data_IF_588349908295
#
_entry.id   IF_588349908295
#
_cell.length_a   1.000
_cell.length_b   1.000
_cell.length_c   1.000
_cell.angle_alpha   90.00
_cell.angle_beta   90.00
_cell.angle_gamma   90.00
#
_symmetry.space_group_name_H-M   'P 1'
#
loop_
_entity.id
_entity.type
_entity.pdbx_description
1 polymer ?
#
# COMPACT_ATOMS: atom_id res chain seq x y z
N UNK A 1 -6.67 -24.86 -25.28
CA UNK A 1 -6.68 -26.29 -24.80
C UNK A 1 -8.19 -26.36 -23.64
N UNK A 2 -8.67 -27.11 -23.41
CA UNK A 2 -10.03 -27.37 -22.20
C UNK A 2 -9.39 -27.32 -20.82
N UNK A 3 -9.90 -26.97 -19.64
CA UNK A 3 -9.41 -26.74 -18.66
C UNK A 3 -9.97 -27.96 -17.62
N UNK A 4 -8.61 -28.41 -16.49
CA UNK A 4 -9.00 -29.77 -16.02
C UNK A 4 -8.36 -29.28 -14.34
N UNK A 5 -9.78 -29.12 -13.60
CA UNK A 5 -9.96 -28.95 -12.30
C UNK A 5 -9.15 -27.53 -11.45
N UNK A 6 -9.60 -26.81 -11.67
CA UNK A 6 -10.35 -25.74 -10.59
C UNK A 6 -11.23 -25.75 -9.82
N UNK A 7 -11.65 -26.77 -8.93
CA UNK A 7 -13.26 -26.26 -8.11
C UNK A 7 -13.01 -25.29 -7.54
N UNK A 8 -12.72 -23.71 -7.79
CA UNK A 8 -13.24 -22.72 -8.07
C UNK A 8 -14.73 -22.42 -7.95
N UNK A 9 -15.21 -22.90 -6.82
CA UNK A 9 -16.73 -22.30 -6.38
C UNK A 9 -16.51 -20.87 -6.07
N UNK A 10 -16.90 -19.57 -6.14
CA UNK A 10 -16.61 -18.55 -5.91
C UNK A 10 -17.50 -18.68 -4.71
N UNK A 11 -17.27 -18.08 -3.09
CA UNK A 11 -18.21 -17.96 -2.48
C UNK A 11 -18.85 -16.85 -2.60
N UNK A 12 -19.40 -16.73 -2.81
CA UNK A 12 -20.95 -15.53 -2.72
C UNK A 12 -20.71 -15.17 -1.20
N UNK A 13 -20.41 -13.75 -1.50
CA UNK A 13 -20.55 -13.22 -0.09
C UNK A 13 -21.46 -12.23 0.26
N UNK A 14 -22.73 -12.06 0.35
CA UNK A 14 -23.67 -10.77 0.57
C UNK A 14 -23.21 -10.12 1.31
N UNK A 15 -22.66 -9.22 1.66
CA UNK A 15 -22.44 -8.17 1.98
C UNK A 15 -23.71 -7.48 2.32
N UNK A 16 -24.28 -7.30 3.36
CA UNK A 16 -25.86 -6.58 3.46
C UNK A 16 -25.53 -5.16 3.24
N UNK A 17 -26.22 -4.06 3.75
CA UNK A 17 -25.97 -2.92 3.86
C UNK A 17 -25.59 -2.75 5.63
N UNK A 18 -24.58 -3.08 6.04
CA UNK A 18 -23.85 -2.59 7.53
C UNK A 18 -23.63 -1.03 7.04
N UNK A 19 -24.61 -0.38 8.01
CA UNK A 19 -24.49 1.18 8.66
C UNK A 19 -22.69 1.23 8.35
N UNK A 20 -22.54 1.84 7.69
CA UNK A 20 -21.32 2.24 7.88
C UNK A 20 -20.58 3.01 9.27
N UNK A 21 -20.20 2.04 9.79
CA UNK A 21 -19.92 2.66 11.39
C UNK A 21 -18.84 3.86 11.37
N UNK A 22 -19.00 5.06 11.71
CA UNK A 22 -17.77 5.76 11.75
C UNK A 22 -16.65 4.98 12.37
N UNK A 23 -15.66 4.75 11.28
CA UNK A 23 -14.48 4.03 11.76
C UNK A 23 -13.64 5.05 12.16
N UNK A 24 -13.53 4.76 13.90
CA UNK A 24 -12.29 5.62 14.57
C UNK A 24 -10.56 5.61 14.08
N UNK A 25 -10.19 6.54 14.09
CA UNK A 25 -8.85 6.55 13.86
C UNK A 25 -7.83 5.52 14.22
N UNK A 26 -7.50 4.66 13.76
CA UNK A 26 -6.76 3.48 13.58
C UNK A 26 -4.78 3.95 12.99
N UNK A 27 -4.26 3.76 14.31
CA UNK A 27 -2.36 4.01 13.95
C UNK A 27 -2.43 2.72 13.17
N UNK A 28 -2.07 2.82 11.77
CA UNK A 28 -1.82 1.19 11.35
C UNK A 28 -0.07 0.57 11.61
N UNK A 29 0.08 -0.17 11.77
CA UNK A 29 1.44 -0.63 12.21
C UNK A 29 2.39 -0.85 11.55
N UNK A 30 2.15 -0.98 9.78
CA UNK A 30 2.79 -0.55 9.12
C UNK A 30 3.64 0.70 8.53
N UNK A 31 2.98 1.36 9.05
CA UNK A 31 3.56 3.03 9.04
C UNK A 31 4.82 2.85 9.58
N UNK A 32 5.10 2.49 10.88
CA UNK A 32 6.37 2.43 11.75
C UNK A 32 7.78 1.60 10.52
N UNK A 33 7.31 1.01 9.53
CA UNK A 33 8.45 0.06 9.05
C UNK A 33 8.80 1.10 7.69
N UNK A 34 8.25 2.14 7.47
CA UNK A 34 8.34 2.72 5.92
C UNK A 34 9.42 3.63 6.69
N UNK A 35 9.95 3.53 5.77
CA UNK A 35 11.67 4.27 6.15
C UNK A 35 11.46 5.94 5.86
N UNK A 36 11.94 6.38 7.12
CA UNK A 36 11.30 8.19 7.63
C UNK A 36 10.41 8.50 7.90
N UNK A 37 9.81 7.19 8.39
CA UNK A 37 7.91 7.77 9.47
C UNK A 37 8.57 8.17 10.09
N UNK A 38 9.03 7.96 11.36
CA UNK A 38 9.29 8.89 12.34
C UNK A 38 10.07 10.10 12.32
N UNK A 39 10.93 10.80 11.55
CA UNK A 39 11.46 11.87 11.07
C UNK A 39 10.04 12.46 10.38
N UNK A 40 9.56 12.46 9.61
CA UNK A 40 8.41 13.10 8.89
C UNK A 40 7.28 13.08 9.88
N UNK A 41 7.42 11.93 10.58
CA UNK A 41 6.17 13.01 11.87
C UNK A 41 6.23 13.92 12.68
N UNK A 42 8.13 13.43 13.55
CA UNK A 42 8.39 14.81 14.40
C UNK A 42 8.84 15.90 13.35
N UNK A 43 9.12 15.93 12.17
CA UNK A 43 8.66 17.11 11.33
C UNK A 43 7.71 17.75 11.41
N UNK A 44 6.23 17.49 10.99
CA UNK A 44 4.96 17.72 11.07
C UNK A 44 4.57 18.28 12.26
N UNK A 45 5.29 17.53 13.66
CA UNK A 45 4.54 17.88 14.88
C UNK A 45 5.43 18.85 15.50
N UNK A 46 6.83 19.38 15.32
CA UNK A 46 7.64 20.72 15.36
C UNK A 46 6.84 21.47 14.37
N UNK A 47 6.39 21.14 13.31
CA UNK A 47 6.00 22.45 12.33
C UNK A 47 4.84 22.90 12.86
N UNK A 48 3.54 22.49 14.01
CA UNK A 48 2.53 23.06 14.08
C UNK A 48 2.90 24.38 14.79
N UNK A 49 2.44 25.15 14.74
CA UNK A 49 2.05 26.51 15.13
C UNK A 49 0.78 26.51 16.23
N UNK A 50 0.12 26.44 16.72
CA UNK A 50 -0.86 26.56 18.08
C UNK A 50 -1.12 27.35 19.22
N UNK A 51 -1.26 27.91 19.26
CA UNK A 51 -2.39 28.98 20.54
C UNK A 51 -2.89 28.99 21.80
N UNK A 52 -2.97 28.84 22.76
CA UNK A 52 -4.17 28.90 23.59
C UNK A 52 -3.61 28.42 24.90
N UNK A 53 -4.06 27.93 25.61
CA UNK A 53 -3.92 26.82 26.65
C UNK A 53 -3.28 25.54 26.53
N UNK A 54 -2.46 24.69 27.57
CA UNK A 54 -1.23 23.52 27.18
C UNK A 54 -2.59 22.33 26.77
N UNK A 55 -3.46 21.71 27.70
CA UNK A 55 -4.68 21.03 26.94
C UNK A 55 -4.92 21.32 25.57
N UNK A 56 -5.48 22.48 25.20
CA UNK A 56 -6.38 22.95 23.70
C UNK A 56 -4.87 22.54 22.71
N UNK A 57 -3.31 23.51 23.08
CA UNK A 57 -2.45 22.97 22.28
C UNK A 57 -2.28 21.38 21.80
N UNK A 58 -1.92 20.47 22.54
CA UNK A 58 -2.09 19.16 23.13
C UNK A 58 -2.84 18.68 21.94
N UNK A 59 -4.63 18.69 21.94
CA UNK A 59 -5.51 18.15 21.59
C UNK A 59 -5.40 18.41 20.13
N UNK A 60 -4.82 20.10 19.71
CA UNK A 60 -5.08 20.55 17.96
C UNK A 60 -3.92 19.77 17.49
N UNK A 61 -2.84 19.56 18.24
CA UNK A 61 -1.45 19.11 17.35
C UNK A 61 -2.11 17.61 16.89
N UNK A 62 -2.56 17.21 17.87
CA UNK A 62 -3.36 15.53 17.77
C UNK A 62 -4.08 15.43 16.43
N UNK A 63 -4.95 16.50 16.53
CA UNK A 63 -6.17 16.33 14.99
C UNK A 63 -5.48 16.85 13.96
N UNK A 64 -4.35 17.81 13.85
CA UNK A 64 -3.28 17.93 13.10
C UNK A 64 -2.90 16.78 12.77
N UNK A 65 -2.14 15.73 13.55
CA UNK A 65 -1.45 14.93 13.02
C UNK A 65 -1.95 13.97 12.70
N UNK A 66 -3.16 13.61 12.76
CA UNK A 66 -4.07 12.64 12.83
C UNK A 66 -4.81 13.09 11.18
N UNK A 67 -4.97 13.99 11.15
CA UNK A 67 -5.15 14.67 9.69
C UNK A 67 -3.98 14.30 8.21
N UNK A 68 -3.04 14.69 8.61
CA UNK A 68 -1.74 14.60 8.01
C UNK A 68 -1.08 13.05 7.96
N UNK A 69 -1.45 12.28 9.37
CA UNK A 69 -1.48 10.33 8.81
C UNK A 69 -2.29 9.87 7.45
N UNK A 70 -3.36 10.24 7.89
CA UNK A 70 -4.29 9.83 6.87
C UNK A 70 -4.36 10.69 5.52
N UNK A 71 -3.91 11.71 5.15
CA UNK A 71 -3.43 11.80 3.74
C UNK A 71 -2.17 11.44 3.24
N UNK A 72 -1.16 11.21 4.28
CA UNK A 72 -0.08 10.52 3.66
C UNK A 72 -0.24 8.94 3.41
N UNK A 73 -0.97 8.51 4.52
CA UNK A 73 -1.72 6.80 4.52
C UNK A 73 -1.85 6.61 3.56
N UNK A 74 -2.81 7.32 2.49
CA UNK A 74 -3.64 7.04 1.94
C UNK A 74 -2.63 7.30 0.19
N UNK A 75 -1.95 8.30 0.00
CA UNK A 75 -1.23 8.72 -0.97
C UNK A 75 -0.22 7.31 -1.15
N UNK A 76 0.53 6.92 0.41
CA UNK A 76 1.79 6.18 -0.23
C UNK A 76 0.91 5.06 -0.28
N UNK A 77 -0.50 4.23 0.05
CA UNK A 77 -1.36 2.56 -0.22
C UNK A 77 -1.53 3.18 -2.04
N UNK A 78 -1.87 4.09 -2.14
CA UNK A 78 -2.03 4.59 -3.29
C UNK A 78 -1.04 4.42 -4.70
N UNK A 79 0.19 4.39 -4.19
CA UNK A 79 1.59 5.05 -4.86
C UNK A 79 2.06 3.50 -4.61
N UNK A 80 1.68 2.55 -3.91
CA UNK A 80 2.26 1.19 -3.99
C UNK A 80 1.44 0.23 -4.69
N UNK A 81 0.04 0.38 -5.00
CA UNK A 81 -0.70 -0.25 -5.72
C UNK A 81 -0.29 0.18 -7.26
N UNK A 82 -0.21 1.51 -7.20
CA UNK A 82 0.24 2.06 -8.41
C UNK A 82 1.49 1.54 -8.79
N UNK A 83 2.23 1.35 -8.46
CA UNK A 83 3.69 1.04 -8.87
C UNK A 83 3.81 -1.12 -9.14
N UNK A 84 2.61 -1.99 -8.33
CA UNK A 84 2.53 -3.18 -8.60
C UNK A 84 1.92 -3.21 -9.87
N UNK A 85 0.78 -2.14 -10.06
CA UNK A 85 0.23 -2.60 -11.47
C UNK A 85 0.99 -2.59 -12.50
N UNK A 86 2.06 -1.31 -12.16
CA UNK A 86 2.89 -0.87 -12.93
C UNK A 86 4.19 -2.31 -13.25
N UNK A 87 4.59 -2.77 -12.49
CA UNK A 87 5.52 -3.89 -12.44
C UNK A 87 4.45 -4.98 -13.02
N UNK A 88 3.36 -5.31 -12.72
CA UNK A 88 2.39 -6.57 -13.61
C UNK A 88 2.34 -6.58 -14.93
N UNK A 89 2.50 -4.82 -15.81
CA UNK A 89 2.24 -4.60 -16.88
C UNK A 89 3.62 -4.98 -17.71
N UNK A 90 4.48 -4.55 -17.12
CA UNK A 90 6.08 -4.76 -17.57
C UNK A 90 6.57 -6.07 -17.40
N UNK A 91 5.74 -7.21 -16.18
CA UNK A 91 5.86 -8.87 -16.10
C UNK A 91 4.62 -9.02 -17.53
N UNK A 92 3.94 -8.46 -17.69
CA UNK A 92 2.87 -9.19 -19.13
C UNK A 92 3.26 -8.80 -20.59
N UNK A 93 4.46 -7.45 -20.21
CA UNK A 93 4.96 -7.29 -21.92
C UNK A 93 6.22 -8.28 -21.64
N UNK A 94 6.75 -8.52 -21.01
CA UNK A 94 8.01 -9.37 -21.05
C UNK A 94 7.40 -10.85 -21.46
N UNK A 95 6.62 -11.48 -21.03
CA UNK A 95 6.16 -12.63 -20.61
C UNK A 95 5.18 -12.98 -22.65
N UNK A 96 4.55 -12.15 -22.82
CA UNK A 96 4.21 -12.00 -24.37
C UNK A 96 6.03 -11.56 -25.01
N UNK A 97 6.46 -11.11 -24.94
CA UNK A 97 7.84 -11.14 -26.01
C UNK A 97 8.51 -12.72 -25.61
N UNK A 98 8.45 -13.19 -24.37
CA UNK A 98 9.14 -14.35 -24.34
C UNK A 98 7.99 -15.72 -25.34
N UNK A 99 6.91 -15.43 -25.09
CA UNK A 99 6.01 -16.13 -26.10
C UNK A 99 6.74 -16.19 -27.72
N UNK A 100 6.88 -14.93 -28.28
CA UNK A 100 7.41 -14.98 -29.42
C UNK A 100 8.88 -14.74 -29.86
N UNK A 101 9.49 -14.81 -28.73
CA UNK A 101 11.29 -15.10 -28.80
C UNK A 101 11.94 -15.26 -27.57
N UNK A 102 13.19 -15.69 -27.91
CA UNK A 102 13.81 -15.97 -26.52
C UNK A 102 14.30 -14.58 -25.68
N UNK A 103 14.46 -14.16 -24.56
CA UNK A 103 14.79 -12.88 -23.66
C UNK A 103 16.04 -12.65 -23.77
N UNK A 104 16.39 -11.92 -23.76
CA UNK A 104 18.12 -11.56 -23.68
C UNK A 104 18.70 -11.63 -22.21
N UNK A 105 19.66 -11.78 -21.82
CA UNK A 105 19.92 -12.06 -20.67
C UNK A 105 19.72 -10.26 -19.97
N UNK A 106 19.47 -9.25 -20.50
CA UNK A 106 19.52 -7.95 -19.79
C UNK A 106 17.43 -7.68 -19.52
N UNK A 107 16.83 -8.73 -20.61
CA UNK A 107 15.30 -9.10 -20.45
C UNK A 107 15.59 -9.61 -19.16
N UNK A 108 16.02 -11.05 -18.64
CA UNK A 108 15.96 -12.06 -18.09
C UNK A 108 16.49 -11.30 -16.41
N UNK A 109 17.16 -10.54 -16.21
CA UNK A 109 17.59 -9.91 -15.57
C UNK A 109 16.48 -8.80 -15.38
N UNK A 110 15.58 -8.21 -15.74
CA UNK A 110 14.35 -7.01 -15.46
C UNK A 110 13.66 -7.99 -15.04
N UNK A 111 13.16 -9.05 -15.19
CA UNK A 111 12.13 -10.31 -15.16
C UNK A 111 12.48 -10.63 -13.91
N UNK A 112 13.75 -10.96 -13.47
CA UNK A 112 14.58 -11.34 -11.93
C UNK A 112 13.63 -10.18 -10.77
N UNK A 113 14.30 -9.44 -11.01
CA UNK A 113 14.27 -7.72 -10.44
C UNK A 113 12.61 -7.40 -10.07
N UNK A 114 11.37 -7.30 -11.20
CA UNK A 114 10.45 -7.40 -11.03
C UNK A 114 9.69 -8.30 -10.20
N UNK A 115 9.71 -9.37 -9.59
CA UNK A 115 9.75 -10.59 -9.17
C UNK A 115 9.80 -10.69 -7.84
N UNK A 116 11.10 -10.36 -7.53
CA UNK A 116 11.88 -9.70 -6.42
C UNK A 116 10.71 -8.94 -5.72
N UNK A 117 10.94 -7.55 -6.23
CA UNK A 117 10.16 -6.14 -6.10
C UNK A 117 8.41 -6.49 -5.66
N UNK A 118 8.12 -7.21 -6.46
CA UNK A 118 6.54 -8.08 -6.56
C UNK A 118 6.28 -8.44 -5.40
N UNK A 119 7.12 -9.54 -5.32
CA UNK A 119 7.52 -10.41 -3.44
C UNK A 119 7.38 -9.78 -2.59
N UNK A 120 8.31 -8.09 -2.40
CA UNK A 120 8.48 -7.37 -1.31
C UNK A 120 6.66 -6.83 -1.51
N UNK A 121 6.86 -6.41 -2.38
CA UNK A 121 5.37 -5.62 -2.47
C UNK A 121 4.02 -5.77 -1.99
N UNK A 122 4.43 -7.93 -2.04
CA UNK A 122 3.19 -8.92 -1.50
C UNK A 122 3.22 -8.81 0.01
N UNK A 123 4.70 -8.96 0.56
CA UNK A 123 4.88 -8.98 1.81
C UNK A 123 4.21 -8.23 2.63
N UNK A 124 4.42 -6.50 2.25
CA UNK A 124 4.16 -5.61 2.71
C UNK A 124 2.68 -4.97 2.58
N UNK A 125 2.07 -5.67 1.60
CA UNK A 125 0.46 -5.37 1.54
C UNK A 125 -0.22 -6.76 2.57
N UNK A 126 0.37 -7.92 2.98
CA UNK A 126 -0.37 -8.51 4.06
C UNK A 126 0.17 -7.78 5.23
N UNK A 127 0.83 -7.02 5.70
CA UNK A 127 0.85 -6.55 7.08
C UNK A 127 0.03 -5.02 7.25
N UNK A 128 -0.57 -4.90 5.53
CA UNK A 128 -1.65 -3.59 5.83
C UNK A 128 -3.10 -3.75 5.94
N UNK A 129 -3.37 -4.98 5.61
CA UNK A 129 -4.88 -5.84 5.50
C UNK A 129 -4.89 -6.05 7.44
N UNK A 130 -3.69 -6.33 8.09
CA UNK A 130 -4.15 -7.00 9.73
C UNK A 130 -4.03 -6.12 10.31
#
# INVERSE_FOLDING_TARGET
MPRVTSDHSPIILECGDWEQRHSYFKFENWWLKVEGFNEMVQEWWNGFIVEGCPDYKLCTKLILLKQKLKEWSRKTFSEMANRKNSLLEELAVLDRTQEDKELSQEEMMVRATILVELEVLAKYEEEFVA
#
